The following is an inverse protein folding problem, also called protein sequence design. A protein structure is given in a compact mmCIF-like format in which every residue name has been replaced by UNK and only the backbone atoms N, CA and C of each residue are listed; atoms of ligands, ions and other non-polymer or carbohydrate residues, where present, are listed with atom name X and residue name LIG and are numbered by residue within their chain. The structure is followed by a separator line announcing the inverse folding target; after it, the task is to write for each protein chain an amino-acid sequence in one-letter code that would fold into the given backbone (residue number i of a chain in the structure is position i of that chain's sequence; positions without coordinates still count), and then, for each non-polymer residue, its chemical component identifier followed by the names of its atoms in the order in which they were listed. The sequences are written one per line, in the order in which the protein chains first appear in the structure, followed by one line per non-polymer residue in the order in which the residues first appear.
data_IF_501373443679
#
_entry.id   IF_501373443679
#
_cell.length_a   1.000
_cell.length_b   1.000
_cell.length_c   1.000
_cell.angle_alpha   90.00
_cell.angle_beta   90.00
_cell.angle_gamma   90.00
#
_symmetry.space_group_name_H-M   'P 1'
#
loop_
_entity.id
_entity.type
_entity.pdbx_description
1 polymer ?
#
# COMPACT_ATOMS: atom_id res chain seq x y z
N UNK A 1 -4.91 -0.06 -20.60
CA UNK A 1 -4.50 -1.55 -20.85
C UNK A 1 -5.62 -1.91 -21.18
N UNK A 2 -6.22 -2.19 -22.28
CA UNK A 2 -7.40 -2.47 -23.28
C UNK A 2 -7.05 -4.58 -22.78
N UNK A 3 -7.72 -4.82 -21.75
CA UNK A 3 -8.07 -6.51 -21.39
C UNK A 3 -9.24 -6.76 -22.48
N UNK A 4 -8.85 -7.37 -23.41
CA UNK A 4 -9.96 -8.41 -23.96
C UNK A 4 -11.03 -9.28 -23.00
N UNK A 5 -11.74 -8.40 -22.12
CA UNK A 5 -13.14 -9.03 -21.35
C UNK A 5 -13.90 -9.99 -22.09
N UNK A 6 -13.66 -11.34 -21.90
CA UNK A 6 -14.90 -11.82 -22.68
C UNK A 6 -16.30 -11.46 -21.26
N UNK A 7 -17.43 -12.16 -23.24
CA UNK A 7 -18.43 -11.46 -22.06
C UNK A 7 -18.86 -12.27 -20.93
N UNK A 8 -19.10 -11.33 -19.98
CA UNK A 8 -19.26 -12.01 -18.61
C UNK A 8 -17.74 -12.31 -17.53
N UNK A 9 -16.93 -11.88 -18.08
CA UNK A 9 -15.91 -11.30 -17.24
C UNK A 9 -16.06 -10.02 -16.12
N UNK A 10 -15.54 -10.34 -15.07
CA UNK A 10 -15.54 -8.87 -14.41
C UNK A 10 -14.75 -7.90 -14.91
N UNK A 11 -15.17 -7.08 -14.83
CA UNK A 11 -14.53 -5.24 -15.69
C UNK A 11 -13.42 -5.21 -14.52
N UNK A 12 -13.11 -5.62 -13.28
CA UNK A 12 -11.97 -5.09 -12.74
C UNK A 12 -11.90 -6.04 -11.91
N UNK A 13 -10.46 -7.34 -12.05
CA UNK A 13 -10.75 -8.31 -11.63
C UNK A 13 -9.34 -7.72 -10.27
N UNK A 14 -9.34 -8.32 -9.38
CA UNK A 14 -8.20 -8.82 -8.59
C UNK A 14 -7.01 -9.10 -9.00
N UNK A 15 -5.38 -8.47 -8.67
CA UNK A 15 -4.29 -9.21 -8.77
C UNK A 15 -3.70 -9.93 -8.49
N UNK A 16 -4.15 -11.49 -9.03
CA UNK A 16 -3.57 -12.67 -8.34
C UNK A 16 -2.65 -13.41 -8.61
N UNK A 17 -1.87 -13.98 -7.70
CA UNK A 17 -0.55 -15.09 -8.03
C UNK A 17 -1.09 -15.88 -8.95
N UNK A 18 -0.10 -15.83 -9.86
CA UNK A 18 -0.72 -16.69 -10.77
C UNK A 18 -0.10 -18.26 -10.81
N UNK A 19 0.40 -18.71 -9.69
CA UNK A 19 0.71 -20.37 -9.05
C UNK A 19 -0.95 -20.72 -8.07
N UNK A 20 -1.40 -20.21 -7.45
CA UNK A 20 -2.08 -20.15 -6.45
C UNK A 20 -3.37 -19.39 -6.32
N UNK A 21 -3.83 -18.49 -7.41
CA UNK A 21 -5.14 -18.04 -7.79
C UNK A 21 -5.17 -17.41 -6.76
N UNK A 22 -4.67 -17.16 -5.78
CA UNK A 22 -4.75 -15.79 -4.39
C UNK A 22 -4.69 -14.56 -4.97
N UNK A 23 -5.44 -13.84 -3.93
CA UNK A 23 -5.25 -12.27 -4.33
C UNK A 23 -3.92 -12.09 -4.06
N UNK A 24 -2.67 -10.81 -4.50
CA UNK A 24 -2.37 -10.62 -3.91
C UNK A 24 -2.11 -8.99 -3.80
N UNK A 25 -1.25 -8.16 -3.35
CA UNK A 25 -1.44 -7.39 -3.22
C UNK A 25 0.18 -6.79 -3.71
N UNK A 26 0.90 -6.17 -4.66
CA UNK A 26 2.11 -6.04 -5.47
C UNK A 26 3.10 -4.71 -4.58
N UNK A 27 3.85 -5.67 -3.97
CA UNK A 27 4.89 -4.59 -3.57
C UNK A 27 4.83 -2.72 -4.19
N UNK A 28 4.96 -3.09 -5.59
CA UNK A 28 4.80 -1.83 -6.26
C UNK A 28 3.49 -0.61 -6.07
N UNK A 29 2.61 -1.54 -5.83
CA UNK A 29 0.84 -0.49 -5.24
C UNK A 29 1.49 -0.21 -3.80
N UNK A 30 1.76 -0.80 -3.16
CA UNK A 30 2.11 0.11 -1.33
C UNK A 30 3.56 1.11 -2.06
N UNK A 31 4.84 0.40 -2.17
CA UNK A 31 5.41 1.54 -2.56
C UNK A 31 4.85 3.34 -3.50
N UNK A 32 4.48 2.97 -4.44
CA UNK A 32 3.86 4.27 -5.05
C UNK A 32 2.54 4.77 -4.74
N UNK A 33 2.05 4.10 -3.76
CA UNK A 33 0.71 4.82 -2.97
C UNK A 33 1.18 5.88 -1.73
N UNK A 34 2.44 4.57 -0.88
CA UNK A 34 3.05 5.57 0.04
C UNK A 34 4.10 6.80 -0.16
N UNK A 35 4.85 6.76 -0.82
CA UNK A 35 5.59 7.81 -2.11
C UNK A 35 4.29 8.76 -2.27
N UNK A 36 3.33 8.53 -3.10
CA UNK A 36 2.50 9.86 -3.60
C UNK A 36 1.91 10.33 -2.08
N UNK A 37 1.63 9.83 -1.21
CA UNK A 37 0.59 10.22 0.30
C UNK A 37 1.89 11.29 0.61
N UNK A 38 3.40 10.20 0.69
CA UNK A 38 4.14 11.58 1.41
C UNK A 38 4.13 12.69 0.57
N UNK A 39 4.92 12.73 -0.30
CA UNK A 39 5.06 13.43 -1.63
C UNK A 39 3.55 14.73 -1.63
N UNK A 40 2.56 14.33 -1.19
CA UNK A 40 1.27 15.54 -1.21
C UNK A 40 1.29 16.16 0.31
N UNK A 41 1.76 15.34 1.45
CA UNK A 41 2.01 16.33 1.95
C UNK A 41 3.54 16.66 2.84
N UNK A 42 4.37 16.56 1.86
CA UNK A 42 5.76 17.39 1.98
C UNK A 42 5.85 18.05 1.16
N UNK A 43 5.10 18.74 0.16
CA UNK A 43 4.91 19.88 -1.05
C UNK A 43 3.55 20.48 -1.28
N UNK A 44 3.71 21.71 -1.48
CA UNK A 44 2.77 22.52 -1.64
C UNK A 44 1.75 22.43 -3.08
N UNK A 45 2.70 21.85 -3.65
CA UNK A 45 2.07 21.47 -4.92
C UNK A 45 2.29 20.10 -5.72
N UNK A 46 1.01 19.22 -6.15
CA UNK A 46 1.73 18.00 -6.95
C UNK A 46 2.91 18.12 -8.02
N UNK A 47 3.36 17.15 -7.61
CA UNK A 47 5.08 17.44 -8.43
C UNK A 47 5.26 15.95 -9.17
N UNK A 48 5.85 15.85 -10.18
CA UNK A 48 6.26 14.31 -10.30
C UNK A 48 7.79 13.92 -9.56
N UNK A 49 7.73 12.47 -9.89
CA UNK A 49 8.56 11.98 -8.72
C UNK A 49 9.87 12.04 -8.73
N UNK A 50 10.35 12.71 -10.05
CA UNK A 50 11.94 13.58 -10.03
C UNK A 50 12.14 14.61 -9.06
N UNK A 51 10.53 15.48 -9.39
CA UNK A 51 10.57 16.76 -8.05
C UNK A 51 10.42 16.63 -6.67
N UNK A 52 10.03 15.25 -6.17
CA UNK A 52 10.33 14.51 -4.82
C UNK A 52 10.93 15.76 -4.27
N UNK A 53 10.91 15.61 -2.75
CA UNK A 53 11.74 16.12 -1.71
C UNK A 53 12.69 14.82 -1.64
N UNK A 54 13.94 15.49 -1.25
CA UNK A 54 15.36 14.53 -1.20
C UNK A 54 15.25 13.51 -0.23
N UNK A 55 14.26 13.48 0.62
CA UNK A 55 14.22 12.42 1.80
C UNK A 55 13.09 11.47 0.95
N UNK A 56 12.18 11.89 0.01
CA UNK A 56 11.23 10.56 -0.55
C UNK A 56 11.86 10.37 -2.06
N UNK A 57 12.94 11.31 -2.42
CA UNK A 57 14.05 10.55 -3.37
C UNK A 57 14.90 9.54 -2.86
N UNK A 58 15.99 9.33 -1.66
CA UNK A 58 16.43 8.49 -1.25
C UNK A 58 15.56 7.29 -0.56
N UNK A 59 14.64 7.61 -0.25
CA UNK A 59 13.62 6.66 0.41
C UNK A 59 13.39 5.44 -0.74
N UNK A 60 12.50 6.44 -2.01
CA UNK A 60 11.54 5.42 -3.47
C UNK A 60 12.78 5.34 -4.34
N UNK A 61 13.51 6.13 -4.83
CA UNK A 61 14.24 6.14 -6.06
C UNK A 61 13.83 7.15 -6.76
N UNK A 62 15.09 8.09 -7.91
CA UNK A 62 14.38 9.02 -8.61
C UNK A 62 15.19 8.66 -9.95
N UNK A 63 15.29 8.66 -10.84
CA UNK A 63 15.42 8.71 -12.61
C UNK A 63 16.04 9.78 -12.74
N UNK A 64 16.08 11.22 -12.19
CA UNK A 64 16.53 12.33 -12.68
C UNK A 64 17.18 13.03 -11.62
N UNK A 65 18.13 12.91 -11.09
CA UNK A 65 19.16 12.03 -10.82
C UNK A 65 19.21 10.66 -10.55
N UNK A 66 19.63 10.15 -11.18
CA UNK A 66 19.31 8.67 -11.15
C UNK A 66 19.71 7.86 -9.77
N UNK A 67 18.51 7.79 -8.95
CA UNK A 67 19.27 6.95 -7.49
C UNK A 67 18.47 5.75 -7.28
N UNK A 68 19.19 4.82 -6.53
CA UNK A 68 18.44 3.62 -6.29
C UNK A 68 17.57 4.00 -4.74
N UNK A 69 16.34 3.32 -4.54
CA UNK A 69 15.99 3.59 -3.87
C UNK A 69 16.08 2.49 -2.33
N UNK A 70 15.88 2.68 -1.22
CA UNK A 70 16.56 2.75 0.08
C UNK A 70 15.07 1.31 0.31
N UNK A 71 14.56 1.66 0.03
CA UNK A 71 13.39 0.67 0.39
C UNK A 71 12.87 -0.07 -0.45
N UNK A 72 12.94 -1.32 -0.18
CA UNK A 72 11.83 -2.12 -1.29
C UNK A 72 11.15 -3.02 -0.49
N UNK A 73 10.00 -2.93 -1.45
CA UNK A 73 8.75 -3.82 -1.14
C UNK A 73 8.53 -5.20 -1.82
N UNK A 74 7.94 -6.01 -0.91
CA UNK A 74 7.86 -7.40 -1.53
C UNK A 74 6.46 -7.27 -2.06
N UNK A 75 5.89 -8.35 -2.42
CA UNK A 75 4.26 -8.91 -2.93
C UNK A 75 3.63 -9.45 -1.80
N UNK A 76 2.38 -9.00 -1.27
CA UNK A 76 2.05 -8.97 0.08
C UNK A 76 0.96 -10.29 -0.48
N UNK A 77 1.35 -11.33 0.23
CA UNK A 77 0.17 -12.63 0.22
C UNK A 77 -0.72 -12.94 1.45
N UNK A 78 -1.92 -13.62 0.95
CA UNK A 78 -2.44 -13.63 1.93
C UNK A 78 -1.83 -14.78 3.55
N UNK A 79 -2.33 -14.69 4.42
CA UNK A 79 -1.89 -15.47 5.55
C UNK A 79 -2.65 -15.78 6.49
N UNK A 80 -4.70 -15.61 6.54
CA UNK A 80 -5.34 -16.36 6.75
C UNK A 80 -6.32 -17.12 5.53
N UNK A 81 -5.57 -17.39 4.34
CA UNK A 81 -6.70 -17.90 3.92
C UNK A 81 -7.62 -19.51 3.97
N UNK A 82 -7.47 -19.97 4.51
CA UNK A 82 -7.98 -21.27 5.41
C UNK A 82 -9.19 -20.74 5.97
N UNK A 83 -9.29 -19.15 6.53
CA UNK A 83 -11.11 -18.76 7.17
C UNK A 83 -11.99 -18.65 6.14
N UNK A 84 -11.53 -18.38 4.88
CA UNK A 84 -12.02 -18.13 3.71
C UNK A 84 -12.57 -19.23 2.88
N UNK A 85 -12.17 -20.63 3.10
CA UNK A 85 -12.18 -21.51 1.80
C UNK A 85 -13.67 -21.56 1.58
N UNK A 86 -14.90 -21.46 2.75
CA UNK A 86 -16.11 -21.68 2.34
C UNK A 86 -16.99 -20.53 1.67
N UNK A 87 -16.33 -19.94 2.16
CA UNK A 87 -16.88 -17.79 1.62
C UNK A 87 -16.15 -17.88 0.32
N UNK A 88 -15.12 -17.88 0.08
CA UNK A 88 -14.01 -17.16 -0.49
C UNK A 88 -13.69 -15.94 -0.33
N UNK A 89 -12.19 -15.78 -0.98
CA UNK A 89 -11.29 -14.33 -0.76
C UNK A 89 -11.38 -13.46 -1.29
N UNK A 90 -12.52 -13.69 -2.46
CA UNK A 90 -13.11 -12.21 -3.15
C UNK A 90 -14.65 -12.41 -3.42
N UNK A 91 -15.49 -10.84 -3.59
CA UNK A 91 -16.55 -10.96 -3.71
C UNK A 91 -16.64 -9.82 -4.45
N UNK A 92 -17.61 -10.37 -5.54
CA UNK A 92 -18.21 -9.47 -6.78
C UNK A 92 -18.96 -7.85 -6.25
N UNK A 93 -18.69 -6.76 -6.97
CA UNK A 93 -19.45 -5.65 -5.99
C UNK A 93 -20.12 -5.20 -7.74
N UNK A 94 -21.58 -5.25 -7.65
CA UNK A 94 -22.30 -4.64 -8.82
C UNK A 94 -22.28 -2.86 -8.24
N UNK A 95 -22.01 -2.22 -9.20
CA UNK A 95 -22.27 -0.87 -9.29
C UNK A 95 -22.44 -0.65 -10.67
N UNK A 96 -23.20 0.44 -10.27
CA UNK A 96 -24.08 1.11 -12.12
C UNK A 96 -23.74 3.29 -11.67
N UNK A 97 -23.54 3.17 -12.78
CA UNK A 97 -23.00 4.22 -13.41
C UNK A 97 -24.25 5.15 -13.91
N UNK A 98 -25.07 5.86 -13.92
CA UNK A 98 -26.54 6.58 -14.41
C UNK A 98 -25.84 8.10 -15.34
N UNK A 99 -26.00 7.94 -16.49
CA UNK A 99 -26.01 9.33 -17.48
C UNK A 99 -27.02 10.13 -17.04
N UNK A 100 -26.47 11.42 -16.99
CA UNK A 100 -27.13 12.47 -16.35
C UNK A 100 -28.01 12.98 -17.49
N UNK A 101 -27.25 13.15 -18.54
CA UNK A 101 -28.01 13.08 -20.24
C UNK A 101 -28.95 12.60 -20.23
N UNK A 102 -28.57 11.47 -20.77
CA UNK A 102 -29.54 10.07 -20.78
C UNK A 102 -30.33 8.93 -20.24
N UNK A 103 -30.01 9.17 -18.78
CA UNK A 103 -30.98 8.48 -17.52
C UNK A 103 -30.19 7.22 -17.94
N UNK A 104 -29.50 6.61 -18.44
CA UNK A 104 -28.99 5.19 -19.16
C UNK A 104 -28.21 4.67 -18.12
N UNK A 105 -28.47 3.49 -17.18
CA UNK A 105 -27.77 2.80 -16.27
C UNK A 105 -26.59 2.07 -16.76
N UNK A 106 -25.05 2.22 -16.50
CA UNK A 106 -24.29 1.34 -17.14
C UNK A 106 -23.88 1.03 -15.94
N UNK A 107 -24.09 -0.80 -15.66
CA UNK A 107 -23.91 -1.41 -14.80
C UNK A 107 -22.54 -1.74 -14.71
N UNK A 108 -21.85 -2.32 -13.65
CA UNK A 108 -20.33 -2.94 -13.86
C UNK A 108 -19.80 -3.28 -12.72
N UNK A 109 -19.19 -4.70 -12.92
CA UNK A 109 -18.88 -5.59 -12.31
C UNK A 109 -17.44 -5.53 -11.39
N UNK A 110 -17.60 -5.42 -10.25
CA UNK A 110 -15.92 -4.71 -9.32
C UNK A 110 -15.72 -6.20 -8.60
N UNK A 111 -14.81 -6.65 -8.95
CA UNK A 111 -13.75 -7.65 -7.97
C UNK A 111 -13.21 -7.25 -6.99
N UNK A 112 -13.51 -7.65 -5.60
CA UNK A 112 -12.28 -6.84 -4.81
C UNK A 112 -12.31 -8.06 -3.43
N UNK A 113 -11.42 -7.62 -2.81
CA UNK A 113 -11.29 -9.12 -1.68
C UNK A 113 -12.07 -8.75 -0.61
N UNK A 114 -12.46 -9.58 0.07
CA UNK A 114 -13.61 -9.56 1.16
C UNK A 114 -12.67 -9.06 2.61
N UNK A 115 -13.23 -7.99 3.53
CA UNK A 115 -13.26 -7.47 5.33
C UNK A 115 -12.65 -9.16 5.18
N UNK A 116 -11.69 -8.63 6.42
CA UNK A 116 -11.28 -9.63 7.45
C UNK A 116 -9.45 -10.59 6.90
N UNK A 117 -9.63 -10.61 5.42
CA UNK A 117 -8.05 -10.65 4.51
C UNK A 117 -6.88 -10.30 5.27
N UNK A 118 -6.03 -11.46 5.80
CA UNK A 118 -4.76 -10.27 6.04
C UNK A 118 -3.95 -10.74 5.54
N UNK A 119 -3.09 -9.44 4.76
CA UNK A 119 -1.64 -10.07 3.49
C UNK A 119 -0.62 -9.63 5.02
N UNK A 120 0.36 -10.67 4.48
CA UNK A 120 2.00 -10.68 4.94
C UNK A 120 2.60 -9.62 4.03
N UNK A 121 2.95 -8.07 4.88
CA UNK A 121 3.73 -7.53 3.75
C UNK A 121 5.72 -7.29 4.27
N UNK A 122 6.29 -7.30 3.34
CA UNK A 122 7.71 -7.20 3.81
C UNK A 122 8.46 -5.81 3.00
N UNK A 123 9.45 -5.32 4.26
CA UNK A 123 9.48 -3.80 3.75
C UNK A 123 11.27 -4.08 4.04
N UNK A 124 11.96 -4.51 2.97
CA UNK A 124 13.68 -3.44 3.43
C UNK A 124 13.65 -2.58 3.65
N UNK A 125 14.91 -2.07 3.97
CA UNK A 125 15.20 -1.04 4.15
C UNK A 125 16.76 -0.83 4.31
N UNK A 126 17.59 -0.59 3.41
CA UNK A 126 18.95 -0.56 3.41
C UNK A 126 19.49 0.95 3.90
N UNK A 127 20.52 0.50 4.67
CA UNK A 127 21.11 1.81 5.55
C UNK A 127 22.40 1.86 4.86
N UNK A 128 22.36 2.98 3.68
CA UNK A 128 23.12 3.86 3.21
C UNK A 128 23.77 4.42 4.37
N UNK A 129 23.03 5.45 5.05
CA UNK A 129 23.80 6.79 5.88
C UNK A 129 23.16 6.39 7.22
N UNK A 130 23.72 6.00 8.35
CA UNK A 130 23.19 6.08 9.61
C UNK A 130 22.53 7.39 10.25
N UNK A 131 23.27 7.94 10.13
CA UNK A 131 23.18 9.07 10.57
C UNK A 131 21.37 9.70 10.05
N UNK A 132 20.69 9.25 8.91
CA UNK A 132 19.89 9.26 8.14
C UNK A 132 18.59 8.53 8.84
N UNK A 133 18.77 7.10 8.87
CA UNK A 133 17.97 6.47 9.59
C UNK A 133 16.82 6.55 10.54
N UNK A 134 17.19 7.25 11.76
CA UNK A 134 15.88 7.63 12.29
C UNK A 134 15.07 8.40 11.46
N UNK A 135 15.45 9.04 10.54
CA UNK A 135 14.67 10.50 9.88
C UNK A 135 13.84 9.52 8.75
N UNK A 136 14.30 8.61 8.25
CA UNK A 136 14.07 7.42 7.39
C UNK A 136 12.91 6.69 7.74
N UNK A 137 13.00 5.55 8.47
CA UNK A 137 12.04 5.01 9.43
C UNK A 137 10.81 6.17 9.78
N UNK A 138 10.91 7.51 10.44
CA UNK A 138 10.29 8.34 11.21
C UNK A 138 9.28 8.67 9.46
N UNK A 139 9.61 9.16 8.84
CA UNK A 139 8.78 8.76 7.41
C UNK A 139 8.09 7.49 6.55
N UNK A 140 9.16 6.88 7.05
CA UNK A 140 7.91 5.52 6.42
C UNK A 140 6.92 5.18 7.14
N UNK A 141 6.87 5.43 8.66
CA UNK A 141 5.94 5.67 9.81
C UNK A 141 5.41 6.60 9.18
N UNK A 142 5.11 7.91 8.87
CA UNK A 142 4.30 8.92 8.51
C UNK A 142 3.47 8.41 7.13
N UNK A 143 4.12 7.58 6.25
CA UNK A 143 3.57 7.02 5.01
C UNK A 143 2.68 5.57 5.63
N UNK A 144 2.65 4.93 6.60
CA UNK A 144 1.84 4.22 6.88
C UNK A 144 0.82 4.55 7.26
N UNK A 145 0.69 5.76 8.17
CA UNK A 145 -0.72 6.08 8.80
C UNK A 145 -0.84 6.71 7.59
N UNK A 146 -0.55 7.49 6.90
CA UNK A 146 -1.02 8.08 5.54
C UNK A 146 -1.92 7.28 4.65
N UNK A 147 -1.60 6.17 4.39
CA UNK A 147 -1.86 5.15 3.87
C UNK A 147 -3.20 4.69 4.78
N UNK A 148 -3.67 4.12 5.66
CA UNK A 148 -4.94 3.95 6.93
C UNK A 148 -5.72 5.32 6.41
N UNK A 149 -5.46 6.26 6.55
CA UNK A 149 -6.28 7.56 6.00
C UNK A 149 -7.07 7.66 5.40
N UNK A 150 -6.42 6.77 3.86
CA UNK A 150 -6.54 6.52 2.66
C UNK A 150 -7.08 5.49 2.18
N UNK A 151 -6.48 4.76 0.91
CA UNK A 151 -7.07 3.51 0.33
C UNK A 151 -5.81 2.88 -0.55
N UNK A 152 -5.74 1.91 -0.32
CA UNK A 152 -4.96 1.07 -1.79
C UNK A 152 -6.05 0.40 -2.74
N UNK A 153 -5.28 0.50 -4.06
CA UNK A 153 -5.88 -0.15 -5.28
C UNK A 153 -6.57 1.08 -5.77
N UNK A 154 -8.26 0.49 -6.37
CA UNK A 154 -9.68 1.43 -7.22
C UNK A 154 -10.54 1.20 -5.88
N UNK A 155 -11.02 2.08 -7.12
CA UNK A 155 -12.46 2.59 -5.96
C UNK A 155 -12.97 2.86 -5.02
N UNK A 156 -11.63 3.58 -4.32
CA UNK A 156 -11.48 3.85 -3.06
C UNK A 156 -12.73 4.83 -2.62
N UNK A 157 -12.62 5.74 -2.88
CA UNK A 157 -13.98 6.86 -2.82
C UNK A 157 -15.07 6.08 -2.73
N UNK A 158 -15.27 5.01 -2.86
CA UNK A 158 -16.67 4.30 -2.92
C UNK A 158 -16.33 3.14 -1.61
N UNK A 159 -15.39 3.39 -0.68
CA UNK A 159 -15.08 2.63 0.18
C UNK A 159 -14.51 1.40 0.30
N UNK A 160 -13.51 0.88 -1.55
CA UNK A 160 -13.35 -0.45 -1.28
C UNK A 160 -11.69 0.48 -0.96
N UNK A 161 -10.65 -1.03 -0.67
CA UNK A 161 -9.42 -0.64 -0.36
C UNK A 161 -8.69 -0.17 0.88
N UNK A 162 -9.58 -0.02 2.05
CA UNK A 162 -9.60 0.43 3.08
C UNK A 162 -8.83 -0.80 4.03
N UNK A 163 -7.24 -0.10 4.19
CA UNK A 163 -6.51 -1.47 5.02
C UNK A 163 -6.22 -0.57 6.79
N UNK A 164 -5.73 -1.72 7.22
CA UNK A 164 -5.33 -1.23 8.50
C UNK A 164 -3.81 -2.27 8.31
N UNK A 165 -3.11 -1.38 9.31
CA UNK A 165 -1.73 -2.23 9.93
C UNK A 165 -1.33 -2.41 11.12
N UNK A 166 -1.12 -3.92 11.36
CA UNK A 166 -1.08 -4.39 12.58
C UNK A 166 0.11 -5.41 12.62
N UNK A 167 0.58 -5.54 14.03
CA UNK A 167 1.97 -6.36 14.34
C UNK A 167 3.15 -5.89 13.58
N UNK A 168 3.68 -4.42 13.19
CA UNK A 168 4.77 -4.11 12.76
C UNK A 168 5.80 -4.44 13.74
N UNK A 169 7.13 -5.20 13.04
CA UNK A 169 7.91 -5.79 13.47
C UNK A 169 9.43 -5.20 13.03
N UNK A 170 10.16 -4.44 13.64
CA UNK A 170 11.65 -3.98 13.02
C UNK A 170 12.94 -5.77 13.53
N UNK A 171 13.04 -5.72 12.20
CA UNK A 171 14.52 -6.66 12.52
C UNK A 171 15.86 -6.38 11.70
N UNK A 172 17.18 -5.90 12.27
CA UNK A 172 18.15 -5.35 12.07
C UNK A 172 18.71 -6.91 11.50
N UNK A 173 19.22 -6.88 10.27
CA UNK A 173 20.07 -7.98 10.03
C UNK A 173 21.21 -7.46 9.22
N UNK A 174 22.32 -7.93 9.42
CA UNK A 174 23.78 -7.47 9.08
C UNK A 174 24.13 -6.29 9.53
N UNK A 175 23.24 -5.28 10.59
CA UNK A 175 23.63 -3.87 11.32
C UNK A 175 23.61 -4.18 12.80
N UNK A 176 24.57 -3.95 13.49
CA UNK A 176 24.69 -3.54 14.91
C UNK A 176 23.81 -2.14 15.57
N UNK A 177 22.69 -2.44 16.13
CA UNK A 177 22.29 -1.09 16.78
C UNK A 177 22.30 -0.87 18.31
N UNK A 178 22.62 0.58 18.34
CA UNK A 178 22.11 0.49 19.89
C UNK A 178 20.82 0.26 20.31
N UNK A 179 20.35 -0.08 21.53
CA UNK A 179 19.46 -0.32 22.09
C UNK A 179 18.38 0.91 21.96
N UNK A 180 19.08 2.17 22.01
CA UNK A 180 18.37 3.14 22.30
C UNK A 180 17.55 3.71 21.13
N UNK A 181 18.77 3.74 20.01
CA UNK A 181 18.00 3.74 18.69
C UNK A 181 17.20 2.50 18.08
N UNK A 182 16.93 1.65 18.77
CA UNK A 182 16.42 0.31 18.12
C UNK A 182 14.79 0.35 18.73
N UNK A 183 15.03 0.84 20.00
CA UNK A 183 13.59 1.32 20.98
C UNK A 183 13.06 2.43 20.42
N UNK A 184 13.97 3.37 19.72
CA UNK A 184 13.17 4.62 19.40
C UNK A 184 12.92 4.07 17.94
N UNK A 185 13.32 3.58 17.24
CA UNK A 185 12.82 2.69 15.40
C UNK A 185 11.36 2.16 15.89
N UNK A 186 11.37 1.30 16.86
CA UNK A 186 10.11 0.31 16.88
C UNK A 186 9.16 1.37 17.46
N UNK A 187 8.96 1.96 18.35
CA UNK A 187 8.41 2.86 18.86
C UNK A 187 8.04 3.69 17.70
N UNK A 188 8.66 4.34 16.99
CA UNK A 188 7.99 5.30 15.62
C UNK A 188 6.76 4.10 14.54
N UNK A 189 7.28 3.06 14.37
CA UNK A 189 6.84 2.03 13.41
C UNK A 189 5.78 1.85 14.41
N UNK A 190 5.69 1.49 15.58
CA UNK A 190 4.19 1.42 16.69
C UNK A 190 3.14 2.12 16.51
N UNK A 191 3.48 3.74 16.43
CA UNK A 191 2.67 4.96 16.18
C UNK A 191 2.10 4.25 14.68
N UNK A 192 2.20 3.54 14.12
CA UNK A 192 1.71 3.52 12.87
C UNK A 192 0.36 2.72 12.40
N UNK A 193 1.01 1.37 13.64
CA UNK A 193 0.16 0.14 14.27
C UNK A 193 -2.18 0.95 14.44
N UNK A 194 -2.52 0.25 13.43
CA UNK A 194 -3.78 0.59 13.75
C UNK A 194 -4.03 2.32 13.74
N UNK A 195 -3.44 2.64 13.25
CA UNK A 195 -3.52 4.56 12.96
C UNK A 195 -4.89 4.48 12.75
N UNK A 196 -5.81 4.88 13.98
CA UNK A 196 -7.08 5.43 13.46
C UNK A 196 -6.97 6.48 14.46
N UNK A 197 -6.57 8.22 14.05
CA UNK A 197 -6.93 9.47 15.20
C UNK A 197 -8.21 10.03 15.22
N UNK A 198 -9.01 8.92 14.95
CA UNK A 198 -10.77 9.55 15.52
C UNK A 198 -11.47 8.21 15.43
N UNK A 199 -10.66 7.59 16.76
CA UNK A 199 -11.23 5.95 17.01
C UNK A 199 -12.92 6.19 17.43
N UNK A 200 -13.88 5.12 16.55
CA UNK A 200 -15.30 4.94 16.67
C UNK A 200 -16.01 4.11 17.85
#
# INVERSE_FOLDING_TARGET
SDSFSFIGAVDSPVIADPLTQKPIIPGSSFKGKIRTLLSRVSTERRCEPDNDPEIIKRLFGSSDPVRQSRLQFSDAKILNADIFEEIGLTEIKFENTISRVTSVANPRQIERVVSGVIFGERIIYNVENPDELCEDIENLSRGIQLLQLDYLGGHGSRGSGRICFDSIELRPEFIELDKTTLDRLSASLKKAERYDPLPV
#
